data_IF_073017587184
#
_entry.id   IF_073017587184
#
_cell.length_a   1.000
_cell.length_b   1.000
_cell.length_c   1.000
_cell.angle_alpha   90.00
_cell.angle_beta   90.00
_cell.angle_gamma   90.00
#
_symmetry.space_group_name_H-M   'P 1'
#
loop_
_entity.id
_entity.type
_entity.pdbx_description
1 polymer ?
2 non-polymer ?
3 water ?
#
# COMPACT_ATOMS: atom_id res chain seq x y z
C UNK A 1 -19.72 -16.36 29.15
N UNK A 2 -20.86 -16.66 28.52
CA UNK A 2 -21.05 -16.30 27.08
C UNK A 2 -21.04 -14.77 26.89
N UNK A 3 -21.75 -14.05 27.75
CA UNK A 3 -21.79 -12.58 27.62
C UNK A 3 -20.37 -11.95 27.76
N UNK A 4 -19.60 -12.40 28.74
CA UNK A 4 -18.24 -11.89 28.93
C UNK A 4 -17.33 -12.19 27.74
N UNK A 5 -17.44 -13.41 27.21
CA UNK A 5 -16.64 -13.81 26.05
C UNK A 5 -17.00 -12.97 24.82
N UNK A 6 -18.30 -12.81 24.57
CA UNK A 6 -18.76 -11.96 23.49
C UNK A 6 -18.23 -10.53 23.62
N UNK A 7 -18.20 -9.99 24.83
CA UNK A 7 -17.68 -8.63 25.04
C UNK A 7 -16.18 -8.55 24.72
N UNK A 8 -15.40 -9.55 25.12
CA UNK A 8 -13.99 -9.58 24.78
C UNK A 8 -13.81 -9.63 23.26
N UNK A 9 -14.62 -10.44 22.58
CA UNK A 9 -14.53 -10.54 21.13
C UNK A 9 -14.86 -9.19 20.48
N UNK A 10 -15.98 -8.59 20.86
CA UNK A 10 -16.38 -7.34 20.21
C UNK A 10 -15.40 -6.19 20.48
N UNK A 11 -14.82 -6.14 21.66
CA UNK A 11 -13.76 -5.17 21.93
C UNK A 11 -12.54 -5.37 21.04
N UNK A 12 -12.16 -6.63 20.80
CA UNK A 12 -11.09 -6.91 19.87
C UNK A 12 -11.45 -6.55 18.42
N UNK A 13 -12.70 -6.77 18.02
CA UNK A 13 -13.18 -6.36 16.68
C UNK A 13 -13.01 -4.84 16.49
N UNK A 14 -13.34 -4.08 17.53
CA UNK A 14 -13.17 -2.62 17.50
C UNK A 14 -11.69 -2.25 17.40
N UNK A 15 -10.81 -2.99 18.11
CA UNK A 15 -9.38 -2.78 17.98
C UNK A 15 -8.89 -3.10 16.56
N UNK A 16 -9.49 -4.11 15.90
CA UNK A 16 -9.14 -4.42 14.51
C UNK A 16 -9.45 -3.28 13.55
N UNK A 17 -10.57 -2.61 13.78
CA UNK A 17 -10.85 -1.42 12.98
C UNK A 17 -9.69 -0.40 13.15
N UNK A 18 -9.30 -0.14 14.40
CA UNK A 18 -8.22 0.80 14.69
C UNK A 18 -6.88 0.41 14.07
N UNK A 19 -6.58 -0.89 14.12
CA UNK A 19 -5.33 -1.42 13.60
C UNK A 19 -5.29 -1.42 12.07
N UNK A 20 -6.40 -1.84 11.46
CA UNK A 20 -6.52 -1.81 10.01
C UNK A 20 -6.41 -0.39 9.47
N UNK A 21 -7.06 0.56 10.15
CA UNK A 21 -6.95 1.97 9.77
C UNK A 21 -5.49 2.47 9.82
N UNK A 22 -4.75 2.09 10.85
CA UNK A 22 -3.31 2.44 10.92
C UNK A 22 -2.51 1.78 9.78
N UNK A 23 -2.81 0.52 9.46
CA UNK A 23 -2.15 -0.16 8.34
C UNK A 23 -2.41 0.60 7.04
N UNK A 24 -3.66 1.03 6.83
CA UNK A 24 -3.98 1.87 5.66
C UNK A 24 -3.08 3.11 5.58
N UNK A 25 -2.89 3.78 6.71
CA UNK A 25 -2.02 4.98 6.75
C UNK A 25 -0.57 4.64 6.42
N UNK A 26 -0.09 3.53 6.97
CA UNK A 26 1.30 3.13 6.75
C UNK A 26 1.53 2.74 5.29
N UNK A 27 0.52 2.13 4.66
CA UNK A 27 0.61 1.74 3.26
C UNK A 27 0.44 2.89 2.28
N UNK A 28 -0.03 4.08 2.71
C UNK B 1 -5.82 -4.70 -3.26
N UNK B 2 -4.67 -4.41 -2.65
CA UNK B 2 -4.54 -4.49 -1.17
C UNK B 2 -5.49 -3.49 -0.51
N UNK B 3 -5.52 -2.26 -1.04
CA UNK B 3 -6.41 -1.22 -0.49
C UNK B 3 -7.87 -1.67 -0.39
N UNK B 4 -8.38 -2.23 -1.48
CA UNK B 4 -9.79 -2.64 -1.53
C UNK B 4 -10.07 -3.76 -0.54
N UNK B 5 -9.13 -4.71 -0.41
CA UNK B 5 -9.33 -5.80 0.51
C UNK B 5 -9.29 -5.33 1.97
N UNK B 6 -8.34 -4.47 2.30
CA UNK B 6 -8.28 -3.90 3.66
C UNK B 6 -9.54 -3.12 4.04
N UNK B 7 -10.05 -2.32 3.11
CA UNK B 7 -11.30 -1.56 3.34
C UNK B 7 -12.47 -2.50 3.67
N UNK B 8 -12.56 -3.61 2.94
CA UNK B 8 -13.64 -4.58 3.14
C UNK B 8 -13.53 -5.26 4.49
N UNK B 9 -12.31 -5.60 4.91
CA UNK B 9 -12.13 -6.20 6.25
C UNK B 9 -12.51 -5.18 7.33
N UNK B 10 -12.04 -3.93 7.17
CA UNK B 10 -12.39 -2.85 8.10
C UNK B 10 -13.92 -2.68 8.23
N UNK B 11 -14.59 -2.58 7.08
CA UNK B 11 -16.05 -2.50 7.05
C UNK B 11 -16.71 -3.63 7.86
N UNK B 12 -16.27 -4.84 7.59
CA UNK B 12 -16.89 -6.04 8.16
C UNK B 12 -16.62 -6.14 9.66
N UNK B 13 -15.42 -5.78 10.09
CA UNK B 13 -15.08 -5.73 11.52
C UNK B 13 -15.96 -4.75 12.28
N UNK B 14 -16.18 -3.59 11.69
CA UNK B 14 -17.05 -2.58 12.29
C UNK B 14 -18.50 -3.11 12.42
N UNK B 15 -18.99 -3.72 11.34
CA UNK B 15 -20.29 -4.33 11.38
C UNK B 15 -20.40 -5.39 12.47
N UNK B 16 -19.35 -6.20 12.64
CA UNK B 16 -19.34 -7.16 13.70
C UNK B 16 -19.47 -6.56 15.09
N UNK B 17 -18.82 -5.44 15.34
CA UNK B 17 -18.98 -4.76 16.65
C UNK B 17 -20.47 -4.49 16.90
N UNK B 18 -21.14 -3.94 15.89
CA UNK B 18 -22.56 -3.59 16.01
C UNK B 18 -23.44 -4.84 16.19
N UNK B 19 -23.15 -5.88 15.42
CA UNK B 19 -23.93 -7.13 15.49
C UNK B 19 -23.72 -7.83 16.84
N UNK B 20 -22.49 -7.86 17.30
CA UNK B 20 -22.17 -8.50 18.58
C UNK B 20 -22.76 -7.72 19.76
N UNK B 21 -22.77 -6.39 19.67
CA UNK B 21 -23.45 -5.59 20.70
C UNK B 21 -24.97 -5.86 20.72
N UNK B 22 -25.56 -6.05 19.54
CA UNK B 22 -26.97 -6.51 19.46
C UNK B 22 -27.18 -7.84 20.15
N UNK B 23 -26.33 -8.81 19.84
CA UNK B 23 -26.42 -10.14 20.45
C UNK B 23 -26.29 -10.04 21.97
N UNK B 24 -25.32 -9.26 22.45
CA UNK B 24 -25.12 -9.06 23.88
C UNK B 24 -26.40 -8.54 24.55
N UNK B 25 -27.04 -7.55 23.92
CA UNK B 25 -28.30 -6.99 24.46
C UNK B 25 -29.42 -8.03 24.44
N UNK B 26 -29.53 -8.78 23.34
CA UNK B 26 -30.57 -9.79 23.22
C UNK B 26 -30.40 -10.94 24.21
N UNK B 27 -29.16 -11.33 24.48
CA UNK B 27 -28.90 -12.39 25.45
C UNK B 27 -29.15 -11.96 26.89
N UNK B 28 -29.19 -10.65 27.23
C UNK C 1 3.62 5.78 2.42
N UNK C 2 3.63 4.45 2.36
CA UNK C 2 4.46 3.74 1.34
C UNK C 2 4.06 4.09 -0.11
N UNK C 3 2.77 4.11 -0.41
CA UNK C 3 2.31 4.37 -1.78
C UNK C 3 2.79 5.77 -2.26
N UNK C 4 2.67 6.77 -1.38
CA UNK C 4 3.07 8.13 -1.73
C UNK C 4 4.58 8.26 -1.91
N UNK C 5 5.34 7.61 -1.04
CA UNK C 5 6.80 7.62 -1.15
C UNK C 5 7.27 6.90 -2.44
N UNK C 6 6.68 5.75 -2.74
CA UNK C 6 7.01 5.03 -3.99
C UNK C 6 6.62 5.81 -5.25
N UNK C 7 5.53 6.57 -5.19
CA UNK C 7 5.16 7.46 -6.30
C UNK C 7 6.26 8.47 -6.58
N UNK C 8 6.81 9.09 -5.53
CA UNK C 8 7.90 10.07 -5.68
C UNK C 8 9.15 9.42 -6.25
N UNK C 9 9.46 8.21 -5.76
CA UNK C 9 10.61 7.47 -6.28
C UNK C 9 10.40 7.15 -7.77
N UNK C 10 9.21 6.66 -8.10
CA UNK C 10 8.83 6.37 -9.50
C UNK C 10 9.03 7.54 -10.44
N UNK C 11 8.56 8.73 -10.04
CA UNK C 11 8.71 9.93 -10.87
C UNK C 11 10.19 10.29 -11.06
N UNK C 12 10.99 10.13 -10.01
CA UNK C 12 12.45 10.33 -10.10
C UNK C 12 13.11 9.34 -11.05
N UNK C 13 12.72 8.07 -10.94
CA UNK C 13 13.26 7.02 -11.83
C UNK C 13 12.94 7.33 -13.29
N UNK C 14 11.71 7.78 -13.55
CA UNK C 14 11.30 8.17 -14.90
C UNK C 14 12.14 9.34 -15.43
N UNK C 15 12.43 10.30 -14.55
CA UNK C 15 13.30 11.43 -14.92
C UNK C 15 14.71 10.94 -15.23
N UNK C 16 15.21 10.00 -14.42
CA UNK C 16 16.52 9.40 -14.69
C UNK C 16 16.61 8.73 -16.06
N UNK C 17 15.54 8.04 -16.46
CA UNK C 17 15.50 7.44 -17.79
C UNK C 17 15.68 8.52 -18.87
N UNK C 18 14.90 9.60 -18.77
CA UNK C 18 14.98 10.69 -19.74
C UNK C 18 16.36 11.37 -19.74
N UNK C 19 16.90 11.64 -18.55
CA UNK C 19 18.21 12.28 -18.41
C UNK C 19 19.36 11.41 -18.93
N UNK C 20 19.31 10.12 -18.62
CA UNK C 20 20.33 9.18 -19.13
C UNK C 20 20.23 9.00 -20.65
N UNK C 21 19.03 8.99 -21.19
CA UNK C 21 18.85 9.00 -22.65
C UNK C 21 19.50 10.24 -23.30
N UNK C 22 19.31 11.41 -22.67
CA UNK C 22 19.97 12.64 -23.14
C UNK C 22 21.49 12.53 -23.09
N UNK C 23 22.02 12.02 -21.97
CA UNK C 23 23.47 11.86 -21.81
C UNK C 23 24.05 10.93 -22.89
N UNK C 24 23.34 9.83 -23.17
CA UNK C 24 23.77 8.89 -24.20
C UNK C 24 23.79 9.54 -25.59
N UNK C 25 22.83 10.44 -25.87
CA UNK C 25 22.83 11.22 -27.11
C UNK C 25 24.05 12.15 -27.18
N UNK C 26 24.35 12.81 -26.07
CA UNK C 26 25.50 13.74 -26.03
C UNK C 26 26.83 12.99 -26.20
N UNK C 27 26.95 11.80 -25.60
CA UNK C 27 28.16 11.00 -25.74
C UNK C 27 28.29 10.41 -27.14
N UNK C 28 27.20 9.93 -27.78
C UNK D 1 32.03 3.04 -20.27
N UNK D 2 32.11 4.37 -20.13
CA UNK D 2 31.02 5.16 -19.46
C UNK D 2 29.69 4.99 -20.20
N UNK D 3 29.70 5.11 -21.53
CA UNK D 3 28.46 4.97 -22.32
C UNK D 3 27.76 3.64 -22.05
N UNK D 4 28.50 2.54 -22.10
CA UNK D 4 27.90 1.22 -21.87
C UNK D 4 27.40 1.05 -20.42
N UNK D 5 28.17 1.56 -19.45
CA UNK D 5 27.75 1.45 -18.04
C UNK D 5 26.46 2.25 -17.81
N UNK D 6 26.41 3.46 -18.35
CA UNK D 6 25.18 4.26 -18.26
C UNK D 6 23.98 3.61 -18.97
N UNK D 7 24.23 2.91 -20.08
CA UNK D 7 23.17 2.19 -20.79
C UNK D 7 22.57 1.11 -19.90
N UNK D 8 23.42 0.36 -19.21
CA UNK D 8 22.95 -0.66 -18.26
C UNK D 8 22.15 -0.05 -17.10
N UNK D 9 22.63 1.08 -16.58
CA UNK D 9 21.93 1.79 -15.50
C UNK D 9 20.56 2.26 -16.02
N UNK D 10 20.55 2.87 -17.20
CA UNK D 10 19.32 3.31 -17.87
C UNK D 10 18.28 2.16 -17.98
N UNK D 11 18.73 1.00 -18.43
CA UNK D 11 17.83 -0.16 -18.61
C UNK D 11 17.24 -0.59 -17.25
N UNK D 12 18.06 -0.54 -16.19
CA UNK D 12 17.60 -0.83 -14.82
C UNK D 12 16.58 0.19 -14.34
N UNK D 13 16.86 1.47 -14.59
CA UNK D 13 15.93 2.54 -14.20
C UNK D 13 14.56 2.39 -14.88
N UNK D 14 14.57 2.04 -16.16
CA UNK D 14 13.34 1.79 -16.91
C UNK D 14 12.57 0.60 -16.31
N UNK D 15 13.30 -0.44 -15.92
CA UNK D 15 12.67 -1.60 -15.27
C UNK D 15 12.05 -1.19 -13.94
N UNK D 16 12.74 -0.35 -13.18
CA UNK D 16 12.21 0.17 -11.92
C UNK D 16 10.90 0.95 -12.11
N UNK D 17 10.83 1.74 -13.19
CA UNK D 17 9.60 2.47 -13.49
C UNK D 17 8.44 1.47 -13.67
N UNK D 18 8.66 0.45 -14.51
CA UNK D 18 7.64 -0.60 -14.75
C UNK D 18 7.25 -1.37 -13.47
N UNK D 19 8.26 -1.72 -12.66
CA UNK D 19 8.03 -2.49 -11.43
C UNK D 19 7.30 -1.65 -10.38
N UNK D 20 7.69 -0.38 -10.26
CA UNK D 20 7.01 0.52 -9.33
C UNK D 20 5.56 0.80 -9.76
N UNK D 21 5.34 0.90 -11.07
CA UNK D 21 3.97 1.00 -11.59
C UNK D 21 3.11 -0.23 -11.22
N UNK D 22 3.69 -1.42 -11.32
CA UNK D 22 3.01 -2.65 -10.88
C UNK D 22 2.71 -2.64 -9.39
N UNK D 23 3.69 -2.25 -8.58
CA UNK D 23 3.49 -2.18 -7.12
C UNK D 23 2.35 -1.22 -6.77
N UNK D 24 2.32 -0.06 -7.43
CA UNK D 24 1.24 0.91 -7.16
C UNK D 24 -0.12 0.30 -7.51
N UNK D 25 -0.21 -0.46 -8.60
CA UNK D 25 -1.42 -1.26 -8.89
C UNK D 25 -1.77 -2.32 -7.82
N UNK D 26 -0.78 -3.06 -7.32
CA UNK D 26 -1.03 -4.08 -6.27
C UNK D 26 -1.48 -3.42 -4.96
N UNK D 27 -0.92 -2.26 -4.62
CA UNK D 27 -1.30 -1.54 -3.41
C UNK D 27 -2.74 -1.01 -3.50
N UNK D 28 -3.22 -0.64 -4.68
X LIG E 1 -7.23 -8.48 17.78
X LIG F 1 -10.16 -11.68 20.16
X LIG G 1 -5.28 4.96 13.76
X LIG H 1 -15.05 -9.81 12.68
X LIG I 1 16.51 12.14 -9.79
X LIG J 1 14.26 10.40 -5.71
X LIG K 1 16.44 2.74 -9.92
#
# INVERSE_FOLDING_TARGET
XIEELLRKILEDEARHVAELEDIEKWLX
XIEELLRKILEDEARHVAELEDIEKWLX
XIEELLRKILEDEARHVAELEDIEKWLX
XIEELLRKILEDEARHVAELEDIEKWLX
ZN ZN
ZN ZN
ZN ZN
ZN ZN
ZN ZN
ZN ZN
ZN ZN
#
